data_IF_308780487615
#
_entry.id   IF_308780487615
#
_cell.length_a   1.000
_cell.length_b   1.000
_cell.length_c   1.000
_cell.angle_alpha   90.00
_cell.angle_beta   90.00
_cell.angle_gamma   90.00
#
_symmetry.space_group_name_H-M   'P 1'
#
loop_
_entity.id
_entity.type
_entity.pdbx_description
1 polymer ?
#
# COMPACT_ATOMS: atom_id res chain seq x y z
N UNK A 1 -5.59 -10.27 -22.02
CA UNK A 1 -5.81 -8.40 -21.38
C UNK A 1 -5.20 -8.66 -20.07
N UNK A 2 -4.39 -8.96 -19.27
CA UNK A 2 -4.28 -8.41 -17.58
C UNK A 2 -3.75 -7.32 -17.30
N UNK A 3 -4.73 -6.07 -17.91
CA UNK A 3 -4.52 -4.77 -17.73
C UNK A 3 -4.76 -4.15 -16.34
N UNK A 4 -4.21 -3.00 -15.75
CA UNK A 4 -4.88 -2.82 -14.54
C UNK A 4 -6.30 -2.71 -14.85
N UNK A 5 -6.75 -3.61 -13.47
CA UNK A 5 -8.85 -3.23 -13.46
C UNK A 5 -9.26 -2.87 -12.15
N UNK A 6 -10.38 -2.17 -11.81
CA UNK A 6 -11.01 -2.48 -11.10
C UNK A 6 -11.44 -4.05 -10.15
N UNK A 7 -10.52 -4.05 -9.25
CA UNK A 7 -10.57 -5.28 -9.05
C UNK A 7 -11.68 -5.51 -7.35
N UNK A 8 -12.49 -4.49 -7.27
CA UNK A 8 -13.46 -4.86 -6.55
C UNK A 8 -14.65 -4.66 -7.11
N UNK A 9 -14.92 -4.84 -8.49
CA UNK A 9 -15.91 -4.91 -9.28
C UNK A 9 -16.97 -5.60 -9.08
N UNK A 10 -18.09 -6.01 -8.63
CA UNK A 10 -18.70 -7.25 -8.70
C UNK A 10 -17.83 -8.03 -7.48
N UNK A 11 -17.39 -7.69 -6.19
CA UNK A 11 -16.63 -8.43 -5.17
C UNK A 11 -17.51 -8.99 -3.90
N UNK A 12 -17.33 -9.54 -3.38
CA UNK A 12 -18.27 -9.55 -2.30
C UNK A 12 -17.63 -8.28 -1.29
N UNK A 13 -19.23 -7.24 -0.36
CA UNK A 13 -18.47 -6.63 0.64
C UNK A 13 -19.53 -6.92 1.39
N UNK A 14 -18.97 -5.67 2.80
CA UNK A 14 -19.39 -6.30 3.59
C UNK A 14 -19.16 -4.62 4.33
N UNK A 15 -20.65 -4.59 5.23
CA UNK A 15 -20.81 -3.16 6.32
C UNK A 15 -21.31 -3.76 7.42
N UNK A 16 -21.03 -2.49 8.46
CA UNK A 16 -20.96 -3.09 10.11
C UNK A 16 -22.85 -2.90 10.30
N UNK A 17 -23.70 -2.00 9.97
CA UNK A 17 -24.77 -1.65 10.15
C UNK A 17 -25.31 -1.92 8.62
N UNK A 18 -26.67 -2.04 8.22
CA UNK A 18 -27.40 -1.74 6.83
C UNK A 18 -28.16 -1.09 7.69
N UNK A 19 -28.98 -0.24 6.62
CA UNK A 19 -29.84 0.25 6.55
C UNK A 19 -31.31 -0.34 5.76
N UNK A 20 -32.10 -0.89 5.85
CA UNK A 20 -33.23 -0.77 4.36
C UNK A 20 -32.93 -1.71 3.58
N UNK A 21 -32.52 -1.13 2.48
CA UNK A 21 -32.27 -1.89 1.56
C UNK A 21 -30.31 -1.17 0.70
N UNK A 22 -30.40 -0.73 1.25
CA UNK A 22 -28.80 -0.04 1.19
C UNK A 22 -28.24 -0.84 1.52
N UNK A 23 -26.91 -1.96 1.06
CA UNK A 23 -26.49 -3.17 0.97
C UNK A 23 -25.29 -2.47 0.74
N UNK A 24 -24.17 -3.01 1.16
CA UNK A 24 -22.58 -3.13 1.55
C UNK A 24 -22.26 -3.41 -0.35
N UNK A 25 -22.94 -4.18 -1.61
CA UNK A 25 -22.89 -4.15 -2.36
C UNK A 25 -22.67 -3.51 -3.53
N UNK A 26 -23.62 -2.41 -3.04
CA UNK A 26 -23.95 -1.08 -4.14
C UNK A 26 -23.02 0.03 -4.09
N UNK A 27 -21.93 -0.31 -3.35
CA UNK A 27 -20.53 0.35 -3.40
C UNK A 27 -19.45 0.01 -4.31
N UNK A 28 -19.89 -1.30 -5.14
CA UNK A 28 -18.60 -2.30 -5.64
C UNK A 28 -19.89 -2.60 -7.20
N UNK A 29 -20.59 -2.44 -7.23
CA UNK A 29 -21.45 -2.54 -8.30
C UNK A 29 -21.26 -1.83 -10.08
N UNK A 30 -20.55 -0.93 -9.44
CA UNK A 30 -20.19 -0.12 -10.84
C UNK A 30 -21.36 1.04 -11.16
N UNK A 31 -22.31 1.23 -10.24
CA UNK A 31 -23.29 1.88 -10.68
C UNK A 31 -23.35 3.13 -9.43
N UNK A 32 -22.95 4.43 -10.32
CA UNK A 32 -22.76 5.82 -9.22
C UNK A 32 -23.06 6.68 -9.96
N UNK A 33 -24.00 7.02 -10.98
CA UNK A 33 -24.74 7.78 -11.82
C UNK A 33 -25.75 8.87 -11.08
N UNK A 34 -26.23 8.24 -10.21
CA UNK A 34 -27.26 8.71 -9.46
C UNK A 34 -26.43 8.77 -7.86
N UNK A 35 -26.24 10.15 -7.23
CA UNK A 35 -25.48 10.03 -5.88
C UNK A 35 -26.02 10.83 -5.30
N UNK A 36 -27.31 10.74 -5.33
CA UNK A 36 -28.73 10.94 -4.29
C UNK A 36 -28.48 9.87 -3.14
N UNK A 37 -28.92 9.89 -2.33
CA UNK A 37 -28.51 8.97 -0.72
C UNK A 37 -29.96 7.82 -1.15
N UNK A 38 -31.26 8.39 -1.51
CA UNK A 38 -32.13 7.35 -2.23
C UNK A 38 -32.28 7.22 -3.58
N UNK A 39 -31.44 7.80 -4.11
CA UNK A 39 -31.17 7.08 -5.90
C UNK A 39 -30.85 5.70 -6.02
N UNK A 40 -30.42 5.25 -5.29
CA UNK A 40 -30.60 3.06 -4.86
C UNK A 40 -29.02 2.98 -5.73
N UNK A 41 -28.08 4.01 -5.65
CA UNK A 41 -26.42 3.22 -6.18
C UNK A 41 -25.80 3.59 -5.21
N UNK A 42 -26.15 3.96 -3.32
CA UNK A 42 -25.05 3.84 -2.68
C UNK A 42 -25.08 3.11 -1.65
N UNK A 43 -24.04 2.61 -1.20
CA UNK A 43 -24.10 1.83 0.49
C UNK A 43 -24.09 2.95 1.50
N UNK A 44 -25.05 2.67 2.85
CA UNK A 44 -24.91 3.69 3.84
C UNK A 44 -25.79 3.18 5.23
N UNK A 45 -25.01 4.13 6.05
CA UNK A 45 -24.90 3.53 7.22
C UNK A 45 -26.05 5.09 7.86
N UNK A 46 -26.62 4.93 9.04
CA UNK A 46 -27.07 5.56 9.72
C UNK A 46 -27.42 6.14 11.18
N UNK A 47 -26.60 7.12 11.96
CA UNK A 47 -26.34 7.64 12.73
C UNK A 47 -25.46 7.33 13.44
N UNK A 48 -24.50 6.15 13.04
CA UNK A 48 -23.32 5.63 13.39
C UNK A 48 -21.83 5.99 13.92
N UNK A 49 -21.31 5.90 15.01
CA UNK A 49 -20.30 6.46 15.47
C UNK A 49 -18.68 5.58 15.11
N UNK A 50 -19.28 5.26 14.55
CA UNK A 50 -18.16 3.69 13.62
C UNK A 50 -18.56 3.48 12.28
N UNK A 51 -18.14 4.19 11.34
CA UNK A 51 -18.12 3.14 9.76
C UNK A 51 -17.22 2.33 9.93
N UNK A 52 -16.94 0.87 9.36
CA UNK A 52 -16.63 -0.35 8.86
C UNK A 52 -17.35 -0.33 7.45
N UNK A 53 -16.76 -0.51 6.58
CA UNK A 53 -17.22 -1.33 5.35
C UNK A 53 -16.17 -1.70 4.82
N UNK A 54 -15.93 -3.08 3.57
CA UNK A 54 -15.15 -4.04 3.49
C UNK A 54 -15.60 -4.32 2.33
N UNK A 55 -14.53 -4.71 0.88
CA UNK A 55 -15.04 -5.41 -0.06
C UNK A 55 -13.40 -6.47 0.17
N UNK A 56 -14.23 -7.88 -0.31
CA UNK A 56 -13.04 -9.00 -0.37
C UNK A 56 -13.13 -8.84 -1.98
N UNK A 57 -11.37 -9.13 -1.92
CA UNK A 57 -10.75 -8.82 -3.81
C UNK A 57 -10.59 -10.29 -4.22
N UNK A 58 -10.95 -11.60 -3.24
CA UNK A 58 -11.09 -12.92 -3.51
C UNK A 58 -9.58 -13.78 -3.10
N UNK A 59 -8.81 -12.63 -3.46
CA UNK A 59 -7.17 -13.35 -3.15
C UNK A 59 -6.62 -12.19 -2.75
N UNK A 60 -5.16 -12.32 -2.35
CA UNK A 60 -4.49 -10.89 -2.16
C UNK A 60 -4.05 -10.53 -3.65
N UNK A 61 -3.60 -9.50 -3.64
CA UNK A 61 -3.76 -8.87 -5.05
C UNK A 61 -2.69 -8.12 -4.71
N UNK A 62 -2.29 -6.65 -5.60
CA UNK A 62 -1.03 -5.57 -5.12
C UNK A 62 -2.38 -4.69 -5.85
N UNK A 63 -2.60 -3.66 -4.73
CA UNK A 63 -2.91 -2.19 -4.98
C UNK A 63 -2.19 -1.32 -5.53
N UNK A 64 -2.80 -1.16 -6.30
CA UNK A 64 -1.83 0.25 -6.83
C UNK A 64 -2.85 2.04 -5.83
N UNK A 65 -3.99 1.96 -6.52
CA UNK A 65 -5.33 3.19 -6.72
C UNK A 65 -6.47 2.17 -6.31
N UNK A 66 -7.09 3.23 -5.12
CA UNK A 66 -8.51 3.06 -5.14
C UNK A 66 -9.12 4.42 -4.96
N UNK A 67 -10.22 4.68 -5.45
CA UNK A 67 -10.96 5.62 -5.95
C UNK A 67 -12.38 5.24 -4.77
N UNK A 68 -12.51 6.44 -4.28
CA UNK A 68 -13.99 6.54 -3.47
C UNK A 68 -14.59 7.65 -4.19
N UNK A 69 -16.27 6.97 -4.48
CA UNK A 69 -17.22 8.04 -4.73
C UNK A 69 -17.88 7.70 -4.05
N UNK A 70 -18.46 9.19 -3.33
CA UNK A 70 -19.17 9.64 -2.02
C UNK A 70 -20.61 10.05 -3.16
N UNK A 71 -21.53 10.20 -1.73
CA UNK A 71 -22.82 10.43 -2.10
C UNK A 71 -22.69 12.29 -2.03
N UNK A 72 -23.29 12.69 -3.28
CA UNK A 72 -23.55 14.66 -2.93
C UNK A 72 -24.60 14.91 -2.58
N UNK A 73 -25.58 13.99 -2.75
CA UNK A 73 -27.79 14.39 -3.28
C UNK A 73 -27.46 14.68 -4.50
N UNK A 74 -26.91 14.57 -5.51
CA UNK A 74 -26.87 15.48 -6.46
C UNK A 74 -27.18 16.93 -6.70
N UNK A 75 -25.89 17.11 -5.46
CA UNK A 75 -26.19 18.45 -5.33
C UNK A 75 -24.58 18.94 -5.84
N UNK A 76 -24.22 20.03 -6.07
CA UNK A 76 -22.53 20.44 -5.99
C UNK A 76 -22.00 20.17 -4.75
N UNK A 77 -20.84 19.61 -5.05
CA UNK A 77 -19.40 19.39 -3.84
C UNK A 77 -18.86 20.65 -3.78
N UNK A 78 -19.30 20.97 -2.72
CA UNK A 78 -18.95 22.62 -1.89
C UNK A 78 -18.58 22.23 -0.51
N UNK A 79 -18.81 23.19 0.38
CA UNK A 79 -18.31 23.67 2.06
C UNK A 79 -19.93 23.36 2.55
N UNK A 80 -20.95 24.04 1.63
CA UNK A 80 -22.52 23.77 2.08
C UNK A 80 -22.62 22.02 2.32
N UNK A 81 -22.35 21.55 1.17
CA UNK A 81 -23.02 20.12 0.91
C UNK A 81 -22.64 19.40 2.22
N UNK A 82 -23.52 18.51 2.66
CA UNK A 82 -23.92 18.21 4.34
C UNK A 82 -23.27 17.04 4.15
N UNK A 83 -23.15 16.21 3.39
CA UNK A 83 -22.38 14.62 3.47
C UNK A 83 -20.89 14.92 3.72
N UNK A 84 -20.42 16.65 3.24
CA UNK A 84 -18.62 16.37 3.55
C UNK A 84 -18.39 16.26 4.67
N UNK A 85 -19.09 16.41 6.12
CA UNK A 85 -18.26 16.37 6.85
C UNK A 85 -18.32 14.83 7.57
N UNK A 86 -19.37 14.21 7.37
CA UNK A 86 -19.23 12.80 7.58
C UNK A 86 -17.94 11.99 7.10
N UNK A 87 -17.51 12.42 5.86
CA UNK A 87 -15.84 11.71 5.51
C UNK A 87 -14.89 12.26 6.11
N UNK A 88 -14.77 13.36 6.79
CA UNK A 88 -13.77 13.80 7.30
C UNK A 88 -12.67 12.63 8.37
N UNK A 89 -11.81 12.64 7.94
CA UNK A 89 -11.09 11.86 8.73
C UNK A 89 -10.66 10.41 9.00
N UNK A 90 -11.43 9.86 7.98
CA UNK A 90 -11.50 8.35 7.10
C UNK A 90 -10.07 7.80 7.15
N UNK A 91 -10.00 6.77 6.96
CA UNK A 91 -9.37 5.91 6.99
C UNK A 91 -9.47 4.76 5.90
N UNK A 92 -8.39 3.91 5.45
CA UNK A 92 -8.40 3.20 4.52
C UNK A 92 -7.21 2.07 4.86
N UNK A 93 -7.38 0.69 5.21
CA UNK A 93 -6.72 0.09 5.64
C UNK A 93 -6.63 -1.34 4.45
N UNK A 94 -5.51 -1.90 3.92
CA UNK A 94 -5.51 -3.38 3.32
C UNK A 94 -5.28 -4.14 4.43
N UNK A 95 -5.72 -5.24 4.21
CA UNK A 95 -5.55 -6.53 5.04
C UNK A 95 -5.71 -7.55 4.24
N UNK A 96 -4.88 -8.72 4.75
CA UNK A 96 -5.37 -10.09 4.62
C UNK A 96 -6.65 -10.93 5.42
N UNK A 97 -7.11 -9.71 6.16
CA UNK A 97 -8.22 -10.77 6.77
C UNK A 97 -9.54 -9.46 7.18
N UNK A 98 -10.24 -9.53 7.75
CA UNK A 98 -11.33 -9.28 7.74
C UNK A 98 -11.46 -7.88 9.10
N UNK A 99 -10.33 -7.96 9.79
CA UNK A 99 -10.14 -6.92 10.37
C UNK A 99 -8.56 -5.92 10.71
N UNK A 100 -9.07 -4.36 9.83
CA UNK A 100 -8.27 -3.47 10.03
C UNK A 100 -7.00 -3.85 10.93
N UNK A 101 -7.09 -4.35 12.23
CA UNK A 101 -5.95 -4.02 13.14
C UNK A 101 -4.81 -5.33 12.69
N UNK A 102 -5.22 -5.83 11.62
CA UNK A 102 -4.34 -7.28 11.05
C UNK A 102 -3.52 -6.77 9.71
N UNK A 103 -3.91 -5.10 9.19
CA UNK A 103 -3.53 -4.82 8.26
C UNK A 103 -2.79 -3.50 8.05
N UNK A 104 -2.57 -2.74 7.37
CA UNK A 104 -1.63 -1.90 6.87
C UNK A 104 -2.13 -0.45 6.57
N UNK A 105 -2.45 0.53 7.23
CA UNK A 105 -2.96 1.42 6.84
C UNK A 105 -2.00 2.43 5.70
N UNK A 106 -3.40 2.22 4.51
CA UNK A 106 -2.57 2.92 3.26
C UNK A 106 -2.83 4.15 3.19
N UNK A 107 -3.80 4.63 3.79
CA UNK A 107 -4.45 6.11 3.90
C UNK A 107 -5.12 6.53 5.41
N UNK A 108 -5.30 8.12 5.62
CA UNK A 108 -5.74 8.59 6.73
C UNK A 108 -5.59 10.14 6.24
N UNK A 109 -7.23 10.89 5.70
CA UNK A 109 -7.52 11.75 6.35
C UNK A 109 -7.36 12.46 7.16
N UNK A 110 -5.90 14.04 6.98
CA UNK A 110 -5.63 14.75 8.33
C UNK A 110 -5.64 15.86 7.84
N UNK A 111 -5.69 16.16 6.52
CA UNK A 111 -6.00 17.71 6.23
C UNK A 111 -6.62 17.93 5.57
N UNK A 112 -8.10 17.59 4.69
CA UNK A 112 -9.50 17.38 4.25
C UNK A 112 -10.23 18.53 5.22
N UNK A 113 -11.03 19.34 5.11
CA UNK A 113 -11.83 20.44 5.13
C UNK A 113 -12.95 19.86 4.80
N UNK A 114 -14.37 20.67 4.88
CA UNK A 114 -15.44 20.30 3.83
C UNK A 114 -15.75 20.81 2.68
N UNK A 115 -14.39 22.44 2.53
CA UNK A 115 -13.84 22.70 1.43
C UNK A 115 -13.32 22.46 0.58
N UNK A 116 -12.34 21.44 0.67
CA UNK A 116 -11.01 20.59 0.40
C UNK A 116 -11.16 19.35 0.01
N UNK A 117 -12.18 18.40 0.88
CA UNK A 117 -12.40 16.75 0.46
C UNK A 117 -12.70 16.80 -1.13
N UNK A 118 -12.21 15.80 -1.91
CA UNK A 118 -12.46 15.82 -3.19
C UNK A 118 -13.53 14.90 -3.44
N UNK A 119 -14.27 14.85 -4.67
CA UNK A 119 -15.29 13.66 -4.52
C UNK A 119 -15.41 13.22 -6.29
N UNK A 120 -14.54 12.62 -6.75
CA UNK A 120 -14.14 11.14 -6.01
C UNK A 120 -12.76 11.08 -5.14
N UNK A 121 -12.45 10.69 -4.57
CA UNK A 121 -11.64 10.59 -3.73
C UNK A 121 -10.15 9.88 -4.19
N UNK A 122 -9.47 9.85 -5.04
CA UNK A 122 -8.21 9.12 -5.35
C UNK A 122 -7.08 8.95 -4.34
N UNK A 123 -7.08 7.69 -3.62
CA UNK A 123 -6.10 7.54 -2.90
C UNK A 123 -5.02 6.52 -3.70
N UNK A 124 -3.74 6.66 -2.98
CA UNK A 124 -2.57 6.30 -3.68
C UNK A 124 -1.82 5.95 -2.24
N UNK A 125 -1.50 4.46 -2.24
CA UNK A 125 -0.81 4.16 -1.03
C UNK A 125 0.68 4.92 -0.86
N UNK A 126 1.03 5.43 -0.05
CA UNK A 126 2.41 5.27 0.30
C UNK A 126 3.70 4.46 -0.48
N UNK A 127 4.39 4.96 -1.60
CA UNK A 127 5.30 4.08 -2.21
C UNK A 127 6.25 3.37 -0.99
N UNK A 128 6.28 3.29 -0.08
CA UNK A 128 7.27 2.18 0.85
C UNK A 128 6.73 0.90 1.43
N UNK A 129 5.48 0.36 1.44
CA UNK A 129 4.96 -0.26 1.68
C UNK A 129 4.49 -1.15 0.82
N UNK A 130 4.65 -2.76 0.37
CA UNK A 130 3.74 -3.54 -0.49
C UNK A 130 2.26 -3.52 -0.12
N UNK A 131 1.92 -3.04 -0.76
CA UNK A 131 0.17 -3.30 -0.52
C UNK A 131 -0.54 -4.47 -1.27
N UNK A 132 -0.26 -5.72 -0.39
CA UNK A 132 -0.48 -6.93 -1.19
C UNK A 132 -1.71 -6.66 0.03
N UNK A 133 -2.91 -7.44 -0.38
CA UNK A 133 -4.45 -7.44 0.60
C UNK A 133 -5.10 -8.52 -0.25
N UNK A 134 -6.10 -8.98 0.59
CA UNK A 134 -7.31 -9.42 -0.09
C UNK A 134 -8.61 -8.62 0.54
N UNK A 135 -8.32 -7.74 1.30
CA UNK A 135 -9.49 -6.67 2.17
C UNK A 135 -8.80 -5.54 1.52
N UNK A 136 -10.03 -4.50 0.70
CA UNK A 136 -9.67 -3.17 0.99
C UNK A 136 -10.63 -2.58 2.15
N UNK A 137 -10.36 -1.66 3.61
CA UNK A 137 -11.21 -1.73 4.43
C UNK A 137 -11.57 -0.10 4.60
N UNK A 138 -12.68 0.22 4.17
CA UNK A 138 -12.91 1.90 4.84
C UNK A 138 -13.29 1.88 6.07
N UNK A 139 -12.69 2.94 7.24
CA UNK A 139 -13.22 2.76 8.44
C UNK A 139 -12.99 4.76 8.48
N UNK A 140 -14.19 4.85 9.48
CA UNK A 140 -13.99 6.11 10.40
C UNK A 140 -14.90 5.99 11.64
N UNK A 141 -14.38 7.26 12.30
CA UNK A 141 -14.78 7.21 13.85
C UNK A 141 -15.03 8.24 14.99
N UNK A 142 -16.03 8.41 15.37
CA UNK A 142 -16.43 9.84 16.10
C UNK A 142 -16.43 9.52 17.37
N UNK A 143 -15.42 8.51 18.57
CA UNK A 143 -16.21 8.23 19.64
C UNK A 143 -14.82 8.70 20.77
N UNK A 144 -14.30 9.69 20.28
CA UNK A 144 -13.62 10.74 20.90
C UNK A 144 -13.93 12.62 21.04
N UNK A 145 -14.97 12.72 21.34
CA UNK A 145 -14.98 14.24 21.09
C UNK A 145 -14.22 15.23 22.23
N UNK A 146 -13.65 16.64 22.03
CA UNK A 146 -14.00 17.00 20.49
C UNK A 146 -14.12 16.83 19.49
N UNK A 147 -14.54 17.39 18.21
CA UNK A 147 -14.19 17.00 16.58
C UNK A 147 -13.51 18.42 16.71
N UNK A 148 -12.92 18.41 15.58
CA UNK A 148 -12.97 19.66 14.85
C UNK A 148 -13.33 19.83 13.95
N UNK A 149 -13.22 21.47 13.78
CA UNK A 149 -14.77 22.13 12.89
C UNK A 149 -14.91 21.44 11.91
N UNK A 150 -15.92 21.60 11.19
CA UNK A 150 -16.47 20.89 9.89
C UNK A 150 -16.99 19.42 10.09
N UNK A 151 -16.46 19.04 11.59
CA UNK A 151 -16.74 17.32 11.68
C UNK A 151 -18.11 16.99 11.97
N UNK A 152 -18.81 15.92 10.77
CA UNK A 152 -19.95 15.65 11.70
C UNK A 152 -19.97 14.79 13.00
N UNK A 153 -20.86 15.17 13.93
CA UNK A 153 -21.03 13.94 14.84
C UNK A 153 -21.19 12.74 14.58
N UNK A 154 -21.48 12.27 13.92
CA UNK A 154 -21.53 10.98 13.27
C UNK A 154 -20.67 10.78 11.85
N UNK A 155 -20.21 9.56 12.54
CA UNK A 155 -19.08 8.37 10.86
C UNK A 155 -19.71 7.69 10.41
N UNK A 156 -21.56 8.51 9.84
CA UNK A 156 -21.79 7.87 8.83
C UNK A 156 -21.23 7.50 7.53
N UNK A 157 -21.22 6.38 6.83
CA UNK A 157 -20.69 6.07 5.56
C UNK A 157 -21.99 5.90 4.21
N UNK A 158 -21.64 6.95 3.41
CA UNK A 158 -22.32 7.09 1.80
C UNK A 158 -21.56 6.72 0.42
N UNK A 159 -21.37 5.59 0.89
CA UNK A 159 -20.18 5.13 -0.58
C UNK A 159 -20.59 4.69 -1.41
N UNK A 160 -21.01 5.56 -2.34
CA UNK A 160 -21.81 5.35 -3.92
C UNK A 160 -20.87 4.17 -4.55
N UNK A 161 -19.42 4.41 -4.88
CA UNK A 161 -18.77 3.32 -5.25
C UNK A 161 -16.91 3.80 -5.42
N UNK A 162 -16.64 2.04 -4.44
CA UNK A 162 -15.29 2.11 -4.17
C UNK A 162 -14.69 1.14 -5.31
N UNK A 163 -13.68 1.52 -6.31
CA UNK A 163 -12.55 1.27 -6.90
C UNK A 163 -11.47 0.77 -6.94
N UNK A 164 -11.16 -0.40 -6.52
CA UNK A 164 -10.06 -1.18 -6.32
C UNK A 164 -8.96 -1.37 -7.62
N UNK A 165 -7.92 -0.76 -7.97
CA UNK A 165 -7.23 -0.86 -8.91
C UNK A 165 -5.65 -1.46 -8.60
N UNK A 166 -5.43 -2.10 -9.33
CA UNK A 166 -4.20 -2.74 -9.53
C UNK A 166 -3.98 -4.23 -10.14
N UNK A 167 -2.70 -4.66 -10.02
CA UNK A 167 -2.53 -6.40 -10.26
C UNK A 167 -3.91 -7.45 -9.94
N UNK A 168 -3.89 -8.41 -10.65
CA UNK A 168 -5.02 -9.58 -10.38
C UNK A 168 -3.84 -10.60 -9.13
N UNK A 169 -2.63 -10.52 -9.41
CA UNK A 169 -1.70 -11.39 -8.86
C UNK A 169 -0.27 -10.33 -8.42
N UNK A 170 0.06 -10.78 -7.12
CA UNK A 170 1.00 -9.99 -6.08
C UNK A 170 2.21 -11.31 -7.24
N UNK A 171 3.48 -10.25 -7.12
CA UNK A 171 4.74 -11.09 -7.35
C UNK A 171 4.68 -10.31 -9.59
N UNK A 172 3.89 -9.45 -9.66
CA UNK A 172 3.75 -9.09 -11.46
C UNK A 172 3.76 -7.37 -11.30
N UNK A 173 4.54 -6.67 -12.25
CA UNK A 173 4.56 -5.58 -12.12
C UNK A 173 4.07 -4.81 -13.86
N UNK A 174 3.80 -3.20 -13.93
CA UNK A 174 3.89 -3.08 -15.13
C UNK A 174 2.70 -2.45 -15.35
N UNK A 175 2.35 -1.92 -16.38
CA UNK A 175 0.82 -1.54 -17.14
C UNK A 175 -0.19 -2.64 -17.10
N UNK A 176 0.24 -4.01 -18.12
CA UNK A 176 -0.32 -4.65 -18.00
C UNK A 176 -0.48 -5.84 -16.92
N UNK A 177 0.68 -6.00 -15.72
CA UNK A 177 0.77 -6.68 -15.10
C UNK A 177 1.23 -8.70 -15.47
N UNK A 178 2.32 -8.03 -16.38
CA UNK A 178 2.95 -9.25 -17.08
C UNK A 178 4.31 -9.40 -17.02
N UNK A 179 5.06 -8.26 -16.51
CA UNK A 179 6.24 -8.59 -15.82
C UNK A 179 6.32 -8.77 -14.67
N UNK A 180 7.61 -10.22 -14.70
CA UNK A 180 7.52 -10.69 -13.29
C UNK A 180 8.12 -9.81 -12.48
N UNK A 181 8.05 -9.87 -10.97
CA UNK A 181 9.27 -8.70 -10.31
C UNK A 181 10.35 -9.58 -9.93
N UNK A 182 11.63 -9.35 -10.30
CA UNK A 182 12.87 -10.06 -9.71
C UNK A 182 13.08 -10.74 -8.92
N UNK A 183 13.07 -11.90 -9.13
CA UNK A 183 13.78 -13.09 -8.43
C UNK A 183 14.33 -13.21 -6.85
N UNK A 184 14.80 -12.29 -6.62
CA UNK A 184 15.69 -11.92 -5.55
C UNK A 184 14.91 -10.79 -4.64
N UNK A 185 13.46 -10.12 -5.04
CA UNK A 185 13.03 -9.40 -4.23
C UNK A 185 12.71 -10.38 -3.08
N UNK A 186 12.51 -9.39 -2.06
CA UNK A 186 12.27 -10.25 -0.56
C UNK A 186 10.83 -10.41 -0.93
N UNK A 187 10.41 -11.62 -0.47
CA UNK A 187 9.06 -12.50 -0.69
C UNK A 187 8.17 -12.22 -2.25
N UNK A 188 9.27 -12.09 -2.69
CA UNK A 188 8.91 -12.15 -4.32
C UNK A 188 8.13 -10.79 -5.00
N UNK A 189 7.98 -9.84 -4.40
CA UNK A 189 7.36 -9.00 -4.24
C UNK A 189 8.01 -7.44 -4.83
N UNK A 190 7.47 -6.49 -5.62
CA UNK A 190 7.83 -5.17 -5.88
C UNK A 190 6.95 -4.39 -6.24
N UNK A 191 7.57 -3.07 -6.58
CA UNK A 191 6.20 -1.45 -6.66
C UNK A 191 5.82 -2.08 -8.24
N UNK A 192 4.20 -2.03 -7.94
CA UNK A 192 3.75 -2.50 -9.39
C UNK A 192 3.83 -1.40 -10.47
N UNK A 193 4.60 -0.48 -10.37
CA UNK A 193 4.90 0.28 -11.47
C UNK A 193 5.95 0.50 -12.20
N UNK A 194 7.22 0.17 -11.22
CA UNK A 194 8.68 0.18 -11.44
C UNK A 194 9.25 -1.73 -11.51
N UNK A 195 8.48 -2.10 -10.83
CA UNK A 195 9.03 -3.45 -10.64
C UNK A 195 10.51 -3.38 -9.64
N UNK A 196 10.52 -2.45 -8.80
CA UNK A 196 11.85 -2.06 -7.99
C UNK A 196 11.11 -3.05 -6.34
N UNK A 197 12.20 -3.80 -5.70
CA UNK A 197 12.45 -4.35 -4.73
C UNK A 197 11.90 -3.27 -3.99
N UNK A 198 11.03 -3.50 -2.67
CA UNK A 198 11.28 -2.90 -1.30
C UNK A 198 11.80 -3.21 -0.58
N UNK A 199 12.57 -4.89 -0.63
CA UNK A 199 13.56 -5.04 -0.24
C UNK A 199 14.50 -6.23 -0.50
N UNK A 200 15.22 -6.65 -0.91
CA UNK A 200 15.90 -7.88 -1.11
C UNK A 200 16.69 -9.18 -0.38
N UNK A 201 16.47 -10.08 -1.25
CA UNK A 201 16.73 -11.54 -0.01
C UNK A 201 18.76 -11.23 0.34
N UNK A 202 18.72 -11.98 1.66
CA UNK A 202 20.17 -11.77 1.59
C UNK A 202 21.53 -12.10 0.00
N UNK A 203 22.22 -11.02 0.62
CA UNK A 203 23.21 -11.03 -0.59
C UNK A 203 22.87 -10.66 -2.20
N UNK A 204 21.57 -10.09 -2.05
CA UNK A 204 20.96 -9.02 -3.39
C UNK A 204 21.10 -8.20 -3.12
N UNK A 205 21.21 -6.89 -3.96
CA UNK A 205 21.23 -5.55 -3.65
C UNK A 205 21.08 -4.51 -5.35
N UNK A 206 20.31 -3.72 -5.13
CA UNK A 206 20.20 -2.53 -5.96
C UNK A 206 18.53 -2.42 -6.06
N UNK A 207 18.17 -1.44 -7.02
CA UNK A 207 16.37 -1.79 -7.08
C UNK A 207 16.16 -3.00 -7.44
N UNK A 208 16.70 -3.56 -8.33
CA UNK A 208 15.79 -4.91 -8.88
C UNK A 208 16.48 -6.47 -8.46
N UNK A 209 17.37 -6.45 -7.33
CA UNK A 209 18.08 -7.18 -6.57
C UNK A 209 19.09 -8.24 -7.05
N UNK A 210 19.69 -7.29 -7.90
CA UNK A 210 20.82 -8.06 -8.86
C UNK A 210 21.95 -8.21 -7.95
N UNK A 211 22.80 -9.38 -8.54
CA UNK A 211 24.19 -9.67 -8.20
C UNK A 211 25.06 -9.14 -7.62
N UNK A 212 25.70 -8.22 -6.65
CA UNK A 212 27.12 -7.84 -6.35
C UNK A 212 27.91 -7.98 -7.43
N UNK A 213 28.62 -7.34 -7.94
CA UNK A 213 29.66 -7.55 -8.85
C UNK A 213 30.60 -7.91 -8.22
N UNK A 214 31.60 -9.00 -8.35
CA UNK A 214 32.43 -9.33 -8.05
C UNK A 214 33.70 -8.23 -7.67
N UNK A 215 34.32 -8.35 -6.39
CA UNK A 215 35.34 -7.32 -6.08
C UNK A 215 34.23 -6.08 -5.40
N UNK A 216 33.09 -6.26 -5.21
CA UNK A 216 32.33 -4.84 -4.27
C UNK A 216 31.03 -5.88 -3.00
N UNK A 217 31.11 -4.71 -1.80
CA UNK A 217 30.45 -5.28 -1.06
C UNK A 217 29.32 -4.20 -0.18
N UNK A 218 28.69 -4.09 0.60
CA UNK A 218 27.74 -3.28 1.33
C UNK A 218 27.06 -2.52 0.60
N UNK A 219 25.66 -2.01 1.18
CA UNK A 219 24.96 -1.42 0.38
C UNK A 219 24.65 -0.75 -0.37
N UNK A 220 24.09 -1.24 -1.68
CA UNK A 220 24.41 -0.94 -3.32
C UNK A 220 26.07 -0.96 -3.61
N UNK A 221 26.72 -1.81 -3.28
CA UNK A 221 28.10 -2.57 -3.97
C UNK A 221 29.14 -1.20 -4.18
N UNK A 222 28.92 -0.18 -3.23
CA UNK A 222 29.89 0.76 -3.38
C UNK A 222 30.74 0.79 -3.00
N UNK A 223 31.44 -0.15 -2.19
CA UNK A 223 32.34 -0.54 -1.65
C UNK A 223 33.30 -1.65 -2.40
N UNK A 224 34.90 -1.37 -2.26
CA UNK A 224 35.68 -2.57 -2.79
C UNK A 224 36.28 -3.15 -1.69
N UNK A 225 35.84 -4.77 -2.18
CA UNK A 225 36.69 -5.71 -1.40
C UNK A 225 37.99 -5.59 -1.46
N UNK A 226 38.83 -6.33 -0.08
CA UNK A 226 40.29 -5.93 -0.13
C UNK A 226 41.36 -6.37 -0.92
N UNK A 227 41.98 -6.12 -1.91
CA UNK A 227 42.97 -6.71 -2.96
C UNK A 227 44.26 -7.88 -2.37
N UNK A 228 44.42 -7.46 -0.58
CA UNK A 228 45.36 -8.07 0.30
C UNK A 228 44.22 -9.06 1.21
N UNK A 229 43.15 -9.53 0.81
CA UNK A 229 42.50 -11.08 1.04
C UNK A 229 43.13 -11.95 0.35
N UNK A 230 43.28 -13.26 1.26
CA UNK A 230 43.65 -14.42 0.62
C UNK A 230 43.51 -14.36 -0.73
N UNK A 231 42.17 -14.62 -1.14
CA UNK A 231 41.72 -14.96 -2.45
C UNK A 231 41.37 -13.12 -2.90
N UNK A 232 42.26 -12.83 -3.27
CA UNK A 232 42.64 -10.98 -3.91
C UNK A 232 40.81 -10.66 -4.59
N UNK A 233 40.50 -9.48 -3.63
CA UNK A 233 39.19 -8.59 -3.94
C UNK A 233 37.74 -9.60 -3.67
N UNK A 234 38.11 -11.23 -2.89
CA UNK A 234 36.72 -11.43 -2.68
C UNK A 234 36.53 -11.48 -1.22
N UNK A 235 35.51 -11.25 -0.75
CA UNK A 235 34.99 -10.41 0.49
C UNK A 235 33.51 -10.93 0.82
N UNK A 236 33.22 -10.92 2.11
CA UNK A 236 31.74 -11.51 2.49
C UNK A 236 30.83 -9.67 1.70
N UNK A 237 30.37 -9.88 1.14
CA UNK A 237 29.62 -8.97 0.48
C UNK A 237 28.93 -8.02 1.66
N UNK A 238 28.10 -7.94 2.61
CA UNK A 238 27.66 -7.18 3.57
C UNK A 238 28.68 -6.61 4.19
N UNK A 239 29.29 -7.45 4.68
CA UNK A 239 30.47 -6.48 5.75
C UNK A 239 31.56 -6.07 5.50
N UNK A 240 31.94 -6.71 4.12
CA UNK A 240 33.97 -6.63 3.46
C UNK A 240 34.58 -7.40 3.76
N UNK A 241 34.37 -8.58 4.88
CA UNK A 241 35.56 -8.97 5.69
C UNK A 241 35.87 -9.79 4.82
N UNK A 242 37.39 -10.36 4.93
CA UNK A 242 37.87 -11.97 4.15
C UNK A 242 37.07 -12.85 4.53
N UNK A 243 36.85 -13.35 3.88
CA UNK A 243 36.24 -15.06 4.05
C UNK A 243 37.35 -16.01 3.86
N UNK A 244 38.59 -15.69 4.68
CA UNK A 244 39.86 -16.59 5.05
C UNK A 244 40.95 -15.91 5.51
N UNK A 245 42.23 -16.25 5.12
CA UNK A 245 43.24 -15.59 5.78
C UNK A 245 44.09 -14.15 4.85
N UNK A 246 44.29 -13.76 5.70
CA UNK A 246 45.15 -12.23 4.81
C UNK A 246 46.51 -12.48 4.34
N UNK A 247 46.57 -12.14 2.99
CA UNK A 247 48.00 -12.34 2.31
C UNK A 247 49.24 -11.77 2.79
N UNK A 248 50.00 -12.39 2.82
CA UNK A 248 51.62 -12.53 3.68
C UNK A 248 51.74 -11.09 4.19
N UNK A 249 52.13 -10.26 5.00
CA UNK A 249 51.97 -9.27 5.61
C UNK A 249 50.72 -8.64 5.87
N UNK A 250 50.00 -9.12 5.54
CA UNK A 250 48.37 -8.14 6.39
C UNK A 250 47.69 -8.92 7.62
N UNK A 251 47.04 -8.02 8.37
CA UNK A 251 45.93 -8.31 8.96
C UNK A 251 44.37 -7.83 8.81
N UNK A 252 43.45 -7.93 10.12
CA UNK A 252 42.69 -7.17 10.41
C UNK A 252 41.44 -8.09 9.62
N UNK A 253 39.67 -7.14 9.65
CA UNK A 253 38.81 -8.21 9.39
C UNK A 253 38.79 -8.33 7.73
N UNK A 254 39.25 -7.35 7.39
CA UNK A 254 39.07 -7.01 5.75
C UNK A 254 40.79 -6.96 5.17
N UNK A 255 41.16 -7.29 5.86
CA UNK A 255 43.20 -7.51 6.09
C UNK A 255 43.42 -6.10 5.64
N UNK A 256 43.13 -5.28 6.19
CA UNK A 256 43.29 -3.56 5.56
C UNK A 256 44.62 -2.96 7.02
N UNK A 257 45.50 -3.64 7.50
CA UNK A 257 46.48 -3.34 8.33
C UNK A 257 47.82 -4.22 7.87
N UNK A 258 48.95 -3.87 7.39
CA UNK A 258 49.64 -4.05 7.20
C UNK A 258 50.52 -4.70 8.54
N UNK A 259 51.31 -6.07 8.56
CA UNK A 259 51.78 -6.51 9.63
C UNK A 259 53.82 -5.42 9.46
N UNK A 260 53.66 -4.23 10.53
CA UNK A 260 55.13 -4.10 10.52
C UNK A 260 56.03 -5.41 10.98
N UNK A 261 57.00 -5.82 9.96
CA UNK A 261 58.16 -6.53 10.78
C UNK A 261 59.08 -6.36 12.22
N UNK A 262 59.04 -6.78 13.07
CA UNK A 262 60.05 -6.24 14.16
C UNK A 262 61.18 -6.49 13.42
#
# INVERSE_FOLDING_TARGET
MRGRKNLALHQPAWQRRTVGSYTADRAVDGRYTDLAWNGGQCALSDGEQTAEWWVDLGAVRSIYRIVIQYATGNRVWDEDNWFTGFFLAFSVYISNTTNKEDGVLCFRDTNYTRATIPNPVNITCPYHCPYHGRYVIYYNNRTHPPYPEGYSIYADYFLCEVEVYGCPSPGYYGENCSLECPQNCQDGYCDILEGTCFRCAHLYIGPTCEDCPEGFYGSKCLQNCSMTCGDSGRCDIMTGYCNGRCQVGWTGAMCEKAKVPC
#
